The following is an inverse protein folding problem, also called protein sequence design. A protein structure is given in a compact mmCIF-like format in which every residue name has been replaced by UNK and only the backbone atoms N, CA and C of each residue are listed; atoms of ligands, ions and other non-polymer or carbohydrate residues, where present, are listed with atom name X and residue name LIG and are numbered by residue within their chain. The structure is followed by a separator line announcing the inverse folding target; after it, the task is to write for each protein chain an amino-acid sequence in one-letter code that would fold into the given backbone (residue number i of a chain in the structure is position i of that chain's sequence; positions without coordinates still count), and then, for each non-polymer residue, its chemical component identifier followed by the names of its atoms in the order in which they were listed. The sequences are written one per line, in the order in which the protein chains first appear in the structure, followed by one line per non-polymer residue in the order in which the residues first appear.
data_IF_963572818279
#
_entry.id   IF_963572818279
#
_cell.length_a   1.000
_cell.length_b   1.000
_cell.length_c   1.000
_cell.angle_alpha   90.00
_cell.angle_beta   90.00
_cell.angle_gamma   90.00
#
_symmetry.space_group_name_H-M   'P 1'
#
loop_
_entity.id
_entity.type
_entity.pdbx_description
1 polymer ?
#
# COMPACT_ATOMS: atom_id res chain seq x y z
N UNK A 1 27.56 -2.61 -38.64
CA UNK A 1 26.17 -1.75 -37.98
C UNK A 1 25.72 -2.66 -36.48
N UNK A 2 26.63 -3.31 -36.05
CA UNK A 2 25.98 -3.92 -34.56
C UNK A 2 26.78 -3.13 -33.10
N UNK A 3 27.00 -2.00 -33.37
CA UNK A 3 27.55 -1.02 -32.33
C UNK A 3 26.51 -0.52 -31.47
N UNK A 4 25.42 0.07 -32.67
CA UNK A 4 23.75 0.86 -31.57
C UNK A 4 23.32 0.09 -31.05
N UNK A 5 22.67 -1.20 -31.56
CA UNK A 5 22.46 -2.41 -30.82
C UNK A 5 22.47 -2.49 -29.88
N UNK A 6 24.18 -3.06 -29.48
CA UNK A 6 24.79 -3.33 -28.62
C UNK A 6 24.74 -2.56 -27.15
N UNK A 7 25.05 -1.14 -27.46
CA UNK A 7 25.03 -0.01 -26.21
C UNK A 7 23.01 0.28 -26.00
N UNK A 8 22.72 0.31 -26.75
CA UNK A 8 20.76 0.46 -26.33
C UNK A 8 20.87 -0.97 -25.50
N UNK A 9 21.02 -2.13 -25.53
CA UNK A 9 21.00 -3.37 -25.04
C UNK A 9 21.85 -3.21 -23.59
N UNK A 10 23.04 -2.91 -23.52
CA UNK A 10 23.72 -2.47 -22.53
C UNK A 10 22.77 -1.52 -21.30
N UNK A 11 22.83 0.05 -22.24
CA UNK A 11 21.99 0.60 -21.09
C UNK A 11 20.48 0.11 -20.57
N UNK A 12 19.75 -0.22 -21.40
CA UNK A 12 18.73 -0.95 -20.71
C UNK A 12 18.75 -2.25 -19.76
N UNK A 13 20.17 -3.44 -20.00
CA UNK A 13 20.66 -4.06 -18.80
C UNK A 13 20.77 -3.38 -18.09
N UNK A 14 21.70 -2.37 -17.95
CA UNK A 14 22.25 -0.98 -16.88
C UNK A 14 21.25 -0.53 -16.04
N UNK A 15 19.89 -0.18 -16.65
CA UNK A 15 18.47 0.22 -15.78
C UNK A 15 17.57 -0.98 -15.45
N UNK A 16 17.74 -2.09 -15.62
CA UNK A 16 17.44 -2.85 -15.08
C UNK A 16 17.43 -3.60 -14.24
N UNK A 17 18.86 -3.57 -13.87
CA UNK A 17 19.35 -4.30 -12.68
C UNK A 17 20.18 -2.89 -11.77
N UNK A 18 19.86 -1.88 -12.02
CA UNK A 18 19.24 -0.77 -11.31
C UNK A 18 18.16 -0.64 -10.39
N UNK A 19 16.90 -1.03 -11.30
CA UNK A 19 15.55 -1.17 -10.15
C UNK A 19 15.31 -2.08 -9.35
N UNK A 20 16.28 -3.43 -10.02
CA UNK A 20 16.08 -4.58 -9.30
C UNK A 20 17.02 -4.35 -7.99
N UNK A 21 18.33 -3.63 -7.97
CA UNK A 21 18.67 -3.66 -6.73
C UNK A 21 17.79 -2.76 -5.75
N UNK A 22 17.59 -1.73 -6.33
CA UNK A 22 16.73 -0.81 -5.34
C UNK A 22 15.62 -0.91 -5.02
N UNK A 23 14.73 -2.45 -5.43
CA UNK A 23 13.96 -3.04 -5.29
C UNK A 23 14.02 -4.39 -4.12
N UNK A 24 15.52 -4.47 -4.30
CA UNK A 24 15.99 -5.63 -3.23
C UNK A 24 15.93 -4.57 -1.89
N UNK A 25 16.86 -3.61 -2.27
CA UNK A 25 17.28 -2.53 -0.81
C UNK A 25 15.59 -1.86 -0.01
N UNK A 26 14.87 -1.35 -0.83
CA UNK A 26 13.52 -0.94 -0.60
C UNK A 26 12.90 -2.47 0.47
N UNK A 27 12.34 -3.63 -0.07
CA UNK A 27 12.09 -5.01 0.60
C UNK A 27 12.94 -5.04 2.35
N UNK A 28 14.80 -4.52 1.73
CA UNK A 28 14.96 -5.17 3.16
C UNK A 28 14.64 -3.78 3.56
N UNK A 29 15.06 -2.88 3.58
CA UNK A 29 14.40 -1.63 4.82
C UNK A 29 13.35 -1.48 5.66
N UNK A 30 12.36 -2.20 4.44
CA UNK A 30 10.60 -2.80 5.28
C UNK A 30 11.03 -2.99 6.89
N UNK A 31 12.36 -3.83 7.26
CA UNK A 31 12.89 -4.24 8.19
C UNK A 31 13.50 -3.66 8.74
N UNK A 32 13.29 -2.63 8.91
CA UNK A 32 14.43 -1.57 9.47
C UNK A 32 14.20 -1.39 10.91
N UNK A 33 15.32 -1.07 11.79
CA UNK A 33 15.12 -0.75 13.31
C UNK A 33 14.47 0.27 13.62
N UNK A 34 14.35 1.18 12.88
CA UNK A 34 13.87 2.76 12.59
C UNK A 34 12.88 2.49 11.75
N UNK A 35 11.74 3.06 12.48
CA UNK A 35 10.22 3.34 11.84
C UNK A 35 10.03 4.06 10.67
N UNK A 36 10.97 5.06 10.61
CA UNK A 36 11.37 6.55 9.75
C UNK A 36 11.43 5.26 8.38
N UNK A 37 12.82 5.04 8.46
CA UNK A 37 13.34 3.85 7.24
C UNK A 37 12.19 2.76 6.65
N UNK A 38 11.73 2.39 7.25
CA UNK A 38 10.35 1.62 7.34
C UNK A 38 9.45 1.61 6.60
N UNK A 39 8.62 3.48 7.50
CA UNK A 39 8.25 4.14 6.41
C UNK A 39 7.76 4.42 4.93
N UNK A 40 9.41 5.27 4.95
CA UNK A 40 9.82 5.80 3.73
C UNK A 40 10.06 4.76 2.80
N UNK A 41 10.42 3.42 2.88
CA UNK A 41 10.22 2.54 2.24
C UNK A 41 9.56 1.52 1.72
N UNK A 42 8.28 1.45 2.75
CA UNK A 42 7.17 1.89 2.54
C UNK A 42 6.23 2.40 1.07
N UNK A 43 6.42 3.60 1.63
CA UNK A 43 6.45 4.92 0.54
C UNK A 43 6.66 4.69 -1.10
N UNK A 44 7.85 4.38 -0.93
CA UNK A 44 8.18 4.12 -2.30
C UNK A 44 7.73 3.21 -3.24
N UNK A 45 8.13 2.21 -2.12
CA UNK A 45 7.13 0.67 -3.12
C UNK A 45 6.19 0.51 -3.30
N UNK A 46 5.39 1.43 -2.46
CA UNK A 46 4.04 2.27 -3.31
C UNK A 46 3.78 2.91 -4.91
N UNK A 47 4.77 4.05 -4.08
CA UNK A 47 5.07 4.67 -5.60
C UNK A 47 5.80 4.26 -6.55
N UNK A 48 6.49 3.14 -6.62
CA UNK A 48 7.12 2.24 -8.17
C UNK A 48 6.05 1.12 -8.00
N UNK A 49 4.96 1.05 -7.93
CA UNK A 49 3.89 0.04 -8.08
C UNK A 49 4.31 -1.40 -7.70
N UNK A 50 5.30 -1.21 -6.89
CA UNK A 50 6.28 -2.80 -6.81
C UNK A 50 4.99 -3.89 -6.22
N UNK A 51 4.69 -4.48 -7.08
CA UNK A 51 3.49 -6.12 -6.66
C UNK A 51 4.46 -6.60 -5.48
N UNK A 52 5.79 -6.87 -5.97
CA UNK A 52 6.93 -7.57 -4.92
C UNK A 52 6.42 -7.81 -3.63
N UNK A 53 6.25 -6.45 -3.17
CA UNK A 53 6.21 -5.80 -1.98
C UNK A 53 4.87 -5.91 -1.14
N UNK A 54 3.91 -6.50 -1.74
CA UNK A 54 2.16 -6.45 -1.07
C UNK A 54 2.29 -7.96 -0.06
N UNK A 55 3.07 -8.52 -0.04
CA UNK A 55 3.03 -9.86 1.36
C UNK A 55 3.65 -9.14 2.62
N UNK A 56 5.13 -8.02 2.32
CA UNK A 56 5.51 -7.31 3.35
C UNK A 56 4.63 -6.08 3.77
N UNK A 57 4.31 -5.24 2.91
CA UNK A 57 3.33 -3.90 3.40
C UNK A 57 2.14 -4.64 4.09
N UNK A 58 1.48 -6.04 3.76
CA UNK A 58 0.26 -6.48 4.59
C UNK A 58 1.09 -6.71 6.09
N UNK A 59 2.36 -7.17 6.32
CA UNK A 59 2.87 -7.61 7.43
C UNK A 59 3.31 -6.37 7.94
N UNK A 60 3.38 -5.12 7.57
CA UNK A 60 3.41 -3.66 8.03
C UNK A 60 2.16 -3.62 8.42
N UNK A 61 1.28 -3.75 7.61
CA UNK A 61 0.06 -2.98 8.46
C UNK A 61 -0.30 -3.63 9.43
N UNK A 62 -0.49 -5.10 9.61
CA UNK A 62 -0.73 -5.27 10.76
C UNK A 62 -0.03 -5.70 12.08
N UNK A 63 1.44 -5.48 12.13
CA UNK A 63 2.10 -6.28 12.87
C UNK A 63 2.85 -5.20 13.28
N UNK A 64 3.11 -3.68 12.64
CA UNK A 64 4.02 -3.27 13.06
C UNK A 64 3.56 -2.19 14.12
N UNK A 65 4.34 -1.65 15.28
CA UNK A 65 4.18 -1.03 16.25
C UNK A 65 4.26 0.40 16.01
N UNK A 66 4.74 0.95 15.27
CA UNK A 66 4.80 2.27 14.72
C UNK A 66 3.35 2.87 13.73
N UNK A 67 2.70 3.51 14.26
CA UNK A 67 1.26 3.91 13.18
C UNK A 67 1.55 4.38 12.14
N UNK A 68 2.40 5.20 11.73
CA UNK A 68 3.08 5.93 10.86
C UNK A 68 3.52 5.21 10.11
N UNK A 69 3.75 4.04 10.24
CA UNK A 69 4.68 2.54 9.13
C UNK A 69 3.65 1.80 9.26
N UNK A 70 2.34 1.52 9.46
CA UNK A 70 0.92 1.35 9.48
C UNK A 70 0.33 2.20 8.20
N UNK A 71 0.25 3.35 8.68
CA UNK A 71 -0.46 4.70 7.85
C UNK A 71 0.12 4.25 6.16
N UNK A 72 1.65 4.22 5.80
CA UNK A 72 2.34 4.33 5.19
C UNK A 72 2.04 2.40 4.12
N UNK A 73 2.25 1.62 4.92
CA UNK A 73 1.94 0.72 4.33
C UNK A 73 0.43 0.43 3.49
N UNK A 74 -0.71 0.95 4.31
CA UNK A 74 -2.46 1.21 3.84
C UNK A 74 -1.78 2.05 2.22
N UNK A 75 -1.59 3.25 2.56
CA UNK A 75 -1.51 4.25 1.35
C UNK A 75 -0.60 3.51 0.19
N UNK A 76 0.40 2.68 0.61
CA UNK A 76 1.56 1.75 -0.75
C UNK A 76 0.33 0.84 -1.43
N UNK A 77 -0.26 0.03 -0.42
CA UNK A 77 -1.10 -0.70 -0.94
C UNK A 77 -2.06 -0.05 -1.77
N UNK A 78 -2.47 0.81 -1.10
CA UNK A 78 -3.60 1.59 -2.31
C UNK A 78 -3.51 2.37 -3.44
N UNK A 79 -1.42 2.61 -3.36
CA UNK A 79 -1.12 3.19 -4.45
C UNK A 79 -1.26 1.65 -5.44
N UNK A 80 -0.22 0.36 -5.15
CA UNK A 80 -0.77 -0.61 -6.24
C UNK A 80 -1.89 -1.03 -6.65
N UNK A 81 -3.28 -0.61 -6.05
CA UNK A 81 -4.54 -0.55 -6.71
C UNK A 81 -4.75 -1.83 -7.12
N UNK A 82 -5.01 -2.51 -8.25
CA UNK A 82 -5.42 -4.12 -8.20
C UNK A 82 -4.61 -5.14 -8.50
N UNK A 83 -3.13 -4.78 -8.28
CA UNK A 83 -1.69 -5.04 -7.57
C UNK A 83 -1.97 -6.12 -6.44
N UNK A 84 -2.65 -5.20 -5.51
CA UNK A 84 -2.63 -5.15 -4.02
C UNK A 84 -4.35 -6.27 -3.44
N UNK A 85 -4.90 -6.60 -4.84
CA UNK A 85 -6.33 -6.77 -4.19
C UNK A 85 -6.11 -7.82 -3.32
N UNK A 86 -5.03 -8.74 -2.90
CA UNK A 86 -4.89 -10.11 -2.08
C UNK A 86 -5.04 -9.41 -0.51
N UNK A 87 -4.55 -8.16 -0.34
CA UNK A 87 -4.37 -7.49 0.70
C UNK A 87 -5.68 -6.41 1.15
N UNK A 88 -7.07 -7.13 0.58
CA UNK A 88 -8.23 -6.44 0.87
C UNK A 88 -8.86 -6.52 2.38
N UNK A 89 -8.55 -8.05 2.38
CA UNK A 89 -8.92 -8.48 4.18
C UNK A 89 -8.42 -8.14 5.14
N UNK A 90 -7.12 -7.94 4.78
CA UNK A 90 -6.32 -7.30 5.79
C UNK A 90 -6.35 -6.01 6.01
N UNK A 91 -6.60 -4.60 4.85
CA UNK A 91 -6.89 -3.49 4.91
C UNK A 91 -8.18 -3.37 5.69
N UNK A 92 -9.21 -4.27 5.77
CA UNK A 92 -10.51 -4.00 5.92
C UNK A 92 -10.85 -4.79 7.47
N UNK A 93 -9.74 -5.90 8.07
CA UNK A 93 -9.40 -5.60 9.33
C UNK A 93 -8.84 -4.43 10.32
N UNK A 94 -7.61 -3.78 9.71
CA UNK A 94 -7.26 -2.61 9.90
C UNK A 94 -8.46 -1.47 10.13
N UNK A 95 -9.25 -1.05 9.37
CA UNK A 95 -10.28 -0.37 8.93
C UNK A 95 -10.99 -0.32 10.23
N UNK A 96 -11.10 -1.55 10.74
CA UNK A 96 -11.76 -1.89 11.62
C UNK A 96 -11.49 -2.09 13.10
N UNK A 97 -10.06 -2.29 13.39
CA UNK A 97 -9.63 -2.67 14.78
C UNK A 97 -8.84 -1.60 14.95
N UNK A 98 -7.70 -1.21 13.78
CA UNK A 98 -6.80 -0.32 14.52
C UNK A 98 -7.47 1.10 15.14
N UNK A 99 -6.48 1.12 16.19
CA UNK A 99 -6.83 2.34 17.16
C UNK A 99 -6.27 3.95 16.92
N UNK A 100 -5.60 4.23 15.82
CA UNK A 100 -5.28 5.26 15.50
C UNK A 100 -5.91 5.63 14.55
N UNK A 101 -6.70 6.73 14.28
CA UNK A 101 -7.92 7.25 13.17
C UNK A 101 -7.17 7.44 11.61
N UNK A 102 -5.30 8.00 11.86
CA UNK A 102 -4.81 7.79 10.41
C UNK A 102 -4.45 7.19 10.00
N UNK A 103 -4.38 5.62 10.58
CA UNK A 103 -4.17 4.51 9.97
C UNK A 103 -5.95 3.84 9.58
N UNK A 104 -6.91 4.25 10.15
CA UNK A 104 -8.07 3.32 10.05
C UNK A 104 -8.65 4.41 8.25
N UNK A 105 -8.24 5.66 8.11
CA UNK A 105 -8.34 6.42 7.25
C UNK A 105 -7.95 5.99 6.15
N UNK A 106 -6.12 5.54 5.84
CA UNK A 106 -5.54 5.59 5.12
C UNK A 106 -6.19 3.86 4.73
N UNK A 107 -6.30 3.25 5.52
CA UNK A 107 -6.58 1.74 5.05
C UNK A 107 -8.45 2.18 4.46
N UNK A 108 -8.58 3.02 4.83
CA UNK A 108 -10.82 3.66 3.62
C UNK A 108 -9.87 3.77 2.37
N UNK A 109 -9.15 5.08 2.44
CA UNK A 109 -8.40 5.16 1.25
C UNK A 109 -8.09 4.26 0.07
N UNK A 110 -7.15 3.60 1.05
CA UNK A 110 -6.89 2.69 -0.06
C UNK A 110 -7.94 1.12 -0.49
N UNK A 111 -8.90 1.18 0.42
CA UNK A 111 -9.68 -0.17 -0.37
C UNK A 111 -10.41 0.35 -1.16
N UNK A 112 -10.83 1.43 -0.95
CA UNK A 112 -11.39 2.60 -2.34
C UNK A 112 -10.64 2.63 -4.04
N UNK A 113 -8.90 2.95 -3.28
CA UNK A 113 -8.40 3.08 -4.61
C UNK A 113 -8.13 1.55 -4.99
N UNK A 114 -7.95 0.70 -4.35
CA UNK A 114 -7.85 -0.62 -4.87
C UNK A 114 -9.45 -1.54 -5.71
N UNK A 115 -10.26 -1.10 -5.34
CA UNK A 115 -11.77 -1.17 -6.06
C UNK A 115 -12.70 -2.20 -5.94
N UNK A 116 -12.18 -3.02 -5.26
CA UNK A 116 -12.58 -4.43 -4.48
C UNK A 116 -14.33 -4.08 -3.82
N UNK A 117 -15.06 -5.29 -4.90
CA UNK A 117 -16.49 -5.37 -4.07
C UNK A 117 -16.26 -5.89 -2.52
N UNK A 118 -15.61 -6.98 -2.74
CA UNK A 118 -15.36 -7.59 -1.19
C UNK A 118 -15.17 -6.74 0.23
N UNK A 119 -14.71 -5.78 -0.35
CA UNK A 119 -14.61 -4.43 0.78
C UNK A 119 -16.04 -3.88 1.10
N UNK A 120 -16.71 -4.11 0.41
CA UNK A 120 -18.17 -2.82 0.53
C UNK A 120 -18.68 -3.40 2.12
N UNK A 121 -18.99 -4.66 2.61
CA UNK A 121 -19.38 -5.05 3.45
C UNK A 121 -19.12 -4.10 5.19
N UNK A 122 -17.25 -4.60 4.56
CA UNK A 122 -16.53 -3.84 5.78
C UNK A 122 -16.69 -2.14 5.90
N UNK A 123 -16.60 -1.40 4.70
CA UNK A 123 -16.75 -0.21 4.35
C UNK A 123 -18.06 0.44 4.75
N UNK A 124 -18.84 -0.40 4.77
CA UNK A 124 -20.68 0.00 4.72
C UNK A 124 -20.78 -0.06 6.62
N UNK A 125 -20.41 -1.05 7.27
CA UNK A 125 -20.49 -0.99 8.91
C UNK A 125 -19.62 0.31 9.24
N UNK A 126 -18.55 0.60 9.04
CA UNK A 126 -17.28 1.41 9.40
C UNK A 126 -18.13 3.25 8.85
N UNK A 127 -18.88 2.94 7.66
CA UNK A 127 -19.51 4.30 7.43
C UNK A 127 -20.45 4.45 8.76
N UNK A 128 -21.05 4.06 8.85
CA UNK A 128 -22.32 4.02 9.78
C UNK A 128 -21.69 4.42 10.92
N UNK A 129 -20.98 3.66 11.63
CA UNK A 129 -20.93 2.91 13.58
C UNK A 129 -19.25 3.54 13.52
N UNK A 130 -18.23 3.96 12.77
CA UNK A 130 -16.77 4.41 13.22
C UNK A 130 -17.03 5.42 13.92
N UNK A 131 -16.32 5.85 15.49
CA UNK A 131 -16.68 6.89 16.58
C UNK A 131 -16.24 8.42 15.55
N UNK A 132 -14.95 8.46 14.95
CA UNK A 132 -14.30 9.14 14.10
C UNK A 132 -15.25 9.74 12.93
N UNK A 133 -15.82 10.77 12.83
CA UNK A 133 -16.59 11.14 11.46
C UNK A 133 -15.79 11.11 9.99
N UNK A 134 -14.51 11.27 10.72
CA UNK A 134 -13.64 11.39 8.86
C UNK A 134 -13.30 9.91 8.36
N UNK A 135 -13.36 8.93 9.39
CA UNK A 135 -13.12 7.53 8.88
C UNK A 135 -14.53 6.87 8.59
N UNK A 136 -15.79 8.05 8.98
CA UNK A 136 -17.12 7.42 8.39
C UNK A 136 -17.11 8.02 7.02
N UNK A 137 -16.61 9.10 6.58
CA UNK A 137 -16.67 9.61 5.70
C UNK A 137 -16.26 9.55 4.27
N UNK A 138 -14.51 8.90 4.75
CA UNK A 138 -13.83 8.44 3.58
C UNK A 138 -14.29 6.78 3.14
N UNK A 139 -15.04 5.97 4.37
CA UNK A 139 -15.28 5.01 3.87
C UNK A 139 -16.75 5.09 3.07
N UNK A 140 -17.38 6.02 3.53
CA UNK A 140 -18.52 6.46 2.22
C UNK A 140 -18.03 6.29 0.78
N UNK A 141 -16.85 7.55 0.86
CA UNK A 141 -16.16 8.09 -0.27
C UNK A 141 -15.91 6.50 -1.11
N UNK A 142 -14.97 6.06 0.18
CA UNK A 142 -14.03 4.60 -0.92
C UNK A 142 -15.42 4.14 -1.37
N UNK A 143 -16.77 3.76 -0.91
CA UNK A 143 -17.75 2.79 -1.49
C UNK A 143 -18.58 3.47 -2.85
N UNK A 144 -18.28 4.44 -2.90
CA UNK A 144 -18.44 5.48 -3.64
C UNK A 144 -17.76 5.29 -5.09
N UNK A 145 -16.57 5.16 -4.89
CA UNK A 145 -15.67 5.40 -5.76
C UNK A 145 -15.17 3.47 -6.05
N UNK A 146 -15.63 2.45 -5.82
CA UNK A 146 -15.64 1.36 -5.77
C UNK A 146 -16.72 0.85 -6.85
N UNK A 147 -18.39 1.41 -6.95
CA UNK A 147 -18.81 1.61 -7.39
C UNK A 147 -19.16 2.17 -9.11
N UNK A 148 -18.59 3.36 -9.24
CA UNK A 148 -17.85 4.02 -10.58
C UNK A 148 -16.94 2.86 -11.33
#
# INVERSE_FOLDING_TARGET
MNNLLYLINALKVIDLSYDEKQLKLLLKNLKDRDGWVRSEAASRLGEIKAKEAVEELVKLLQDDRDSLVRSHAAAALGDLGDEAKEAVESLVETLKKDQIVGVRLEAAVALGNIGSDEAIPGLTKIAMEDKDIRVRSWAADAIRKIRT
#
